data_IF_626856819703
#
_entry.id   IF_626856819703
#
_cell.length_a   1.000
_cell.length_b   1.000
_cell.length_c   1.000
_cell.angle_alpha   90.00
_cell.angle_beta   90.00
_cell.angle_gamma   90.00
#
_symmetry.space_group_name_H-M   'P 1'
#
loop_
_entity.id
_entity.type
_entity.pdbx_description
1 polymer ?
#
# COMPACT_ATOMS: atom_id res chain seq x y z
N UNK A 1 -7.81 -14.40 0.35
CA UNK A 1 -8.22 -14.16 1.81
C UNK A 1 -7.16 -12.74 2.53
N UNK A 2 -5.51 -13.05 3.00
CA UNK A 2 -4.69 -12.25 2.77
C UNK A 2 -4.56 -11.08 2.39
N UNK A 3 -4.46 -10.73 0.72
CA UNK A 3 -4.94 -9.82 -0.07
C UNK A 3 -5.54 -8.61 0.49
N UNK A 4 -7.03 -9.31 0.60
CA UNK A 4 -8.21 -8.67 0.87
C UNK A 4 -7.85 -8.12 2.52
N UNK A 5 -7.23 -9.14 3.31
CA UNK A 5 -7.01 -8.50 4.83
C UNK A 5 -6.28 -7.22 5.06
N UNK A 6 -5.24 -7.47 4.29
CA UNK A 6 -4.57 -6.05 4.24
C UNK A 6 -4.44 -4.92 3.70
N UNK A 7 -5.69 -5.14 3.02
CA UNK A 7 -6.54 -3.86 1.65
C UNK A 7 -7.71 -3.66 3.10
N UNK A 8 -8.33 -4.20 3.36
CA UNK A 8 -9.48 -4.27 4.58
C UNK A 8 -8.80 -3.41 5.83
N UNK A 9 -7.87 -3.76 5.98
CA UNK A 9 -6.75 -2.83 7.40
C UNK A 9 -7.47 -4.41 8.89
N UNK A 10 -7.70 -5.41 8.10
CA UNK A 10 -8.16 -6.32 8.88
C UNK A 10 -6.72 -7.00 9.59
N UNK A 11 -5.98 -6.18 10.19
CA UNK A 11 -4.48 -7.14 11.04
C UNK A 11 -4.93 -8.37 11.61
N UNK A 12 -6.27 -8.23 12.41
CA UNK A 12 -6.02 -9.33 13.37
C UNK A 12 -6.36 -10.91 12.43
N UNK A 13 -7.44 -10.57 11.81
CA UNK A 13 -7.65 -11.65 10.57
C UNK A 13 -6.65 -12.03 10.00
N UNK A 14 -5.88 -11.39 9.06
CA UNK A 14 -4.37 -11.53 8.55
C UNK A 14 -3.69 -12.39 9.12
N UNK A 15 -3.41 -12.26 10.42
CA UNK A 15 -2.83 -13.33 11.34
C UNK A 15 -2.84 -14.66 11.84
N UNK A 16 -4.42 -14.64 11.87
CA UNK A 16 -5.27 -15.83 11.69
C UNK A 16 -5.17 -16.73 10.41
N UNK A 17 -5.26 -15.87 9.37
CA UNK A 17 -5.53 -16.94 8.18
C UNK A 17 -3.85 -16.60 7.55
N UNK A 18 -2.90 -16.20 8.22
CA UNK A 18 -1.62 -16.20 7.56
C UNK A 18 -0.77 -18.04 8.23
N UNK A 19 -0.80 -18.02 9.58
CA UNK A 19 -1.08 -19.46 9.58
C UNK A 19 -1.84 -20.50 9.32
N UNK A 20 -2.72 -20.54 9.03
CA UNK A 20 -3.59 -21.61 8.16
C UNK A 20 -2.62 -22.35 6.69
N UNK A 21 -1.24 -21.27 6.19
CA UNK A 21 -0.29 -21.49 5.01
C UNK A 21 0.33 -22.66 5.31
N UNK A 22 0.64 -23.23 7.09
CA UNK A 22 1.39 -24.26 7.55
C UNK A 22 0.84 -25.08 7.29
N UNK A 23 -0.25 -25.46 6.84
CA UNK A 23 -1.38 -26.50 6.20
C UNK A 23 -1.75 -26.83 4.96
N UNK A 24 -0.84 -25.95 4.25
CA UNK A 24 -0.56 -26.23 2.77
C UNK A 24 -0.04 -27.19 2.20
N UNK A 25 -0.26 -28.67 2.19
CA UNK A 25 0.65 -29.77 2.03
C UNK A 25 1.18 -29.73 0.63
N UNK A 26 0.89 -28.89 -0.32
CA UNK A 26 1.54 -29.02 -1.64
C UNK A 26 1.59 -27.80 -2.35
N UNK A 27 2.54 -27.28 -3.23
CA UNK A 27 2.15 -25.57 -3.87
C UNK A 27 1.08 -25.46 -4.52
N UNK A 28 0.44 -24.52 -4.35
CA UNK A 28 -0.32 -24.14 -5.14
C UNK A 28 0.16 -23.86 -6.58
N UNK A 29 -0.06 -24.70 -7.55
CA UNK A 29 0.41 -24.30 -8.77
C UNK A 29 -1.05 -24.15 -9.79
N UNK A 30 -2.27 -23.67 -9.26
CA UNK A 30 -3.18 -24.23 -10.14
C UNK A 30 -3.06 -22.66 -10.98
N UNK A 31 -3.07 -22.01 -12.24
CA UNK A 31 -3.47 -21.01 -13.07
C UNK A 31 -4.66 -19.83 -12.12
N UNK A 32 -5.59 -20.18 -11.53
CA UNK A 32 -6.38 -19.60 -10.55
C UNK A 32 -5.47 -18.87 -9.69
N UNK A 33 -3.93 -19.56 -9.47
CA UNK A 33 -3.21 -18.68 -8.03
C UNK A 33 -2.34 -17.88 -8.70
N UNK A 34 -1.96 -17.54 -10.01
CA UNK A 34 -0.79 -17.10 -10.49
C UNK A 34 -0.78 -15.51 -10.30
N UNK A 35 -2.01 -14.81 -9.58
CA UNK A 35 -1.81 -13.08 -9.39
C UNK A 35 -1.30 -13.38 -7.71
N UNK A 36 -1.43 -14.21 -7.03
CA UNK A 36 -1.00 -14.43 -5.42
C UNK A 36 -0.26 -15.71 -5.10
N UNK A 37 0.99 -15.39 -5.68
CA UNK A 37 1.89 -16.63 -4.84
C UNK A 37 1.98 -16.24 -3.50
N UNK A 38 2.03 -17.42 -2.52
CA UNK A 38 2.30 -17.27 -0.92
C UNK A 38 3.49 -16.96 -0.77
N UNK A 39 4.60 -17.09 -0.93
CA UNK A 39 5.76 -16.16 -0.95
C UNK A 39 5.89 -14.90 -0.59
N UNK A 40 4.95 -14.66 -1.18
CA UNK A 40 5.09 -12.65 -1.03
C UNK A 40 4.97 -12.54 0.04
N UNK A 41 4.10 -13.03 0.89
CA UNK A 41 3.64 -13.02 2.32
C UNK A 41 4.96 -13.16 3.48
N UNK A 42 6.18 -13.49 2.72
CA UNK A 42 7.31 -13.88 3.30
C UNK A 42 7.91 -12.81 3.76
N UNK A 43 7.51 -11.51 3.27
CA UNK A 43 8.60 -10.22 2.28
C UNK A 43 9.10 -9.63 3.69
N UNK A 44 10.54 -9.98 3.65
CA UNK A 44 11.07 -9.05 5.08
C UNK A 44 11.25 -7.66 4.67
N UNK A 45 10.95 -6.91 4.01
CA UNK A 45 11.38 -5.52 4.04
C UNK A 45 12.59 -5.30 3.33
N UNK A 46 13.56 -5.83 2.66
CA UNK A 46 14.11 -5.31 2.44
C UNK A 46 14.58 -4.59 1.27
N UNK A 47 13.05 -4.72 0.23
CA UNK A 47 13.03 -4.17 -1.12
C UNK A 47 12.32 -2.67 -1.04
N UNK A 48 12.00 -2.12 0.53
CA UNK A 48 11.65 -0.92 0.83
C UNK A 48 12.66 0.10 0.17
N UNK A 49 11.97 1.12 -0.13
CA UNK A 49 12.96 2.43 -0.57
C UNK A 49 13.94 2.64 0.34
N UNK A 50 15.39 2.76 -0.71
CA UNK A 50 16.50 3.04 -0.10
C UNK A 50 16.52 4.46 0.99
N UNK A 51 16.71 4.30 2.34
CA UNK A 51 16.34 5.41 3.23
C UNK A 51 15.27 4.93 4.17
N UNK A 52 14.64 4.17 3.61
CA UNK A 52 13.38 3.37 5.06
C UNK A 52 13.43 2.17 4.86
N UNK A 53 13.46 1.86 5.95
CA UNK A 53 13.07 0.80 6.86
C UNK A 53 12.02 0.03 7.23
N UNK A 54 11.81 -1.00 6.54
CA UNK A 54 10.64 -2.04 6.91
C UNK A 54 11.16 -3.35 7.96
N UNK A 55 10.37 -3.32 8.67
CA UNK A 55 10.44 -4.75 9.27
C UNK A 55 9.66 -5.82 8.19
N UNK A 56 9.94 -7.43 8.63
CA UNK A 56 9.12 -8.13 7.74
C UNK A 56 7.83 -8.19 8.40
N UNK A 57 7.05 -8.45 6.94
CA UNK A 57 5.72 -8.13 6.83
C UNK A 57 4.44 -8.92 8.23
N UNK A 58 4.77 -10.24 9.00
CA UNK A 58 3.77 -9.90 9.71
C UNK A 58 4.19 -9.78 11.29
N UNK A 59 5.31 -9.04 11.36
CA UNK A 59 5.54 -8.14 11.90
C UNK A 59 4.85 -6.54 12.42
N UNK A 60 5.16 -6.27 11.06
CA UNK A 60 4.20 -4.81 10.42
C UNK A 60 2.49 -5.14 10.84
N UNK A 61 1.93 -6.38 10.47
CA UNK A 61 0.70 -6.66 10.68
C UNK A 61 0.38 -6.72 12.05
N UNK A 62 1.45 -7.37 13.11
CA UNK A 62 1.34 -7.57 14.54
C UNK A 62 0.78 -6.04 15.19
N UNK A 63 2.10 -5.03 14.38
CA UNK A 63 2.20 -3.84 15.17
C UNK A 63 0.46 -3.20 15.07
N UNK A 64 -0.08 -3.57 13.67
CA UNK A 64 -1.26 -2.66 13.41
C UNK A 64 -1.85 -3.24 14.10
N UNK A 65 -2.37 -4.76 13.98
CA UNK A 65 -3.33 -5.06 14.88
C UNK A 65 -3.41 -4.61 16.68
N UNK A 66 -2.47 -4.19 16.54
CA UNK A 66 -2.09 -3.41 18.31
C UNK A 66 -2.72 -2.44 18.21
N UNK A 67 -2.02 -1.49 17.26
CA UNK A 67 -2.35 0.13 17.08
C UNK A 67 -2.28 0.38 15.43
N UNK A 68 -3.44 0.49 14.78
CA UNK A 68 -3.25 0.87 13.85
C UNK A 68 -3.17 1.66 13.12
N UNK A 69 -3.61 2.88 14.41
CA UNK A 69 -2.20 4.03 13.77
C UNK A 69 -1.04 4.26 13.97
N UNK A 70 -0.51 3.17 14.02
CA UNK A 70 1.17 3.43 13.63
C UNK A 70 1.77 3.78 12.45
N UNK A 71 2.22 4.79 12.58
CA UNK A 71 2.72 5.42 11.16
C UNK A 71 3.58 4.74 10.21
N UNK A 72 4.63 4.50 11.20
CA UNK A 72 5.53 3.49 10.61
C UNK A 72 5.47 2.09 9.86
N UNK A 73 4.87 1.59 10.65
CA UNK A 73 3.98 0.10 10.31
C UNK A 73 3.07 0.25 8.98
N UNK A 74 1.83 1.70 8.99
CA UNK A 74 1.42 2.18 8.08
C UNK A 74 1.93 2.29 6.53
N UNK A 75 3.52 2.83 6.80
CA UNK A 75 3.93 3.13 5.73
C UNK A 75 4.66 1.95 4.76
N UNK A 76 4.69 0.52 5.61
CA UNK A 76 5.26 -0.75 5.17
C UNK A 76 4.05 -1.41 4.20
N UNK A 77 2.76 -1.53 4.20
CA UNK A 77 1.76 -2.34 3.56
C UNK A 77 2.26 -1.31 2.21
N UNK A 78 1.95 -0.19 1.94
CA UNK A 78 2.58 0.10 0.70
C UNK A 78 3.91 -0.16 0.48
N UNK A 79 4.65 -0.49 0.53
CA UNK A 79 5.77 -1.05 0.59
C UNK A 79 5.88 -2.34 -0.48
N UNK A 80 5.37 -2.82 0.59
CA UNK A 80 5.28 -4.59 0.34
C UNK A 80 4.21 -4.41 -0.98
N UNK A 81 3.14 -3.56 -1.42
CA UNK A 81 2.20 -3.48 -2.41
C UNK A 81 3.18 -3.34 -3.79
N UNK A 82 3.95 -1.87 -3.68
CA UNK A 82 4.67 -1.94 -4.20
C UNK A 82 5.90 -2.48 -5.27
N UNK A 83 6.64 -3.49 -3.97
CA UNK A 83 7.31 -4.08 -4.24
C UNK A 83 7.49 -5.33 -4.68
N UNK A 84 5.92 -5.80 -4.52
CA UNK A 84 5.60 -7.20 -5.18
C UNK A 84 4.22 -7.26 -6.01
N UNK A 85 4.04 -6.13 -6.08
CA UNK A 85 2.76 -6.32 -6.74
C UNK A 85 1.69 -7.19 -6.80
N UNK A 86 1.07 -7.64 -5.49
CA UNK A 86 0.71 -8.23 -4.92
C UNK A 86 -0.90 -7.64 -4.97
N UNK A 87 -1.66 -8.46 -6.10
CA UNK A 87 -3.17 -7.69 -6.11
C UNK A 87 -3.93 -9.11 -6.23
N UNK A 88 -5.31 -9.21 -5.73
CA UNK A 88 -6.67 -9.77 -6.10
C UNK A 88 -6.97 -9.95 -7.68
N UNK A 89 -6.24 -9.98 -8.50
CA UNK A 89 -7.26 -9.89 -10.32
C UNK A 89 -8.62 -10.17 -10.11
N UNK A 90 -9.49 -9.20 -10.92
CA UNK A 90 -11.18 -9.42 -10.70
C UNK A 90 -11.35 -9.17 -12.04
N UNK A 91 -10.12 -9.50 -13.14
CA UNK A 91 -10.48 -10.15 -14.30
C UNK A 91 -11.76 -11.38 -14.80
N UNK A 92 -11.52 -12.17 -13.74
CA UNK A 92 -12.33 -12.99 -13.82
C UNK A 92 -14.26 -13.01 -13.44
N UNK A 93 -14.11 -12.00 -12.46
CA UNK A 93 -15.42 -11.67 -12.35
C UNK A 93 -15.69 -10.13 -12.71
N UNK A 94 -15.35 -9.85 -13.56
CA UNK A 94 -15.94 -8.63 -14.82
C UNK A 94 -15.18 -8.69 -16.57
N UNK A 95 -16.08 -8.16 -16.77
CA UNK A 95 -15.86 -8.42 -18.39
C UNK A 95 -17.32 -9.29 -19.02
N UNK A 96 -18.06 -9.68 -18.40
CA UNK A 96 -19.23 -10.84 -18.95
C UNK A 96 -19.94 -10.03 -19.44
N UNK A 97 -20.58 -8.47 -19.01
CA UNK A 97 -21.69 -7.55 -19.04
C UNK A 97 -21.30 -6.05 -18.76
N UNK A 98 -20.88 -5.52 -19.94
CA UNK A 98 -20.53 -3.95 -19.28
C UNK A 98 -21.59 -2.43 -18.81
N UNK A 99 -22.87 -3.21 -18.55
CA UNK A 99 -24.28 -2.64 -17.72
C UNK A 99 -24.03 -3.34 -16.14
N UNK A 100 -23.35 -4.33 -16.27
CA UNK A 100 -23.37 -4.93 -15.06
C UNK A 100 -22.11 -4.25 -13.82
N UNK A 101 -20.73 -4.77 -14.83
CA UNK A 101 -19.45 -3.98 -14.24
C UNK A 101 -19.54 -2.40 -14.59
N UNK A 102 -20.82 -1.34 -14.64
CA UNK A 102 -21.05 -0.11 -14.24
C UNK A 102 -21.36 0.06 -12.94
N UNK A 103 -22.51 -0.95 -13.10
CA UNK A 103 -23.55 -0.77 -11.53
C UNK A 103 -22.44 -1.40 -10.41
N UNK A 104 -21.54 -2.44 -10.66
CA UNK A 104 -20.81 -2.88 -9.12
C UNK A 104 -19.07 -1.82 -9.33
N UNK A 105 -19.17 -0.81 -9.80
CA UNK A 105 -17.90 0.21 -9.52
C UNK A 105 -17.94 0.09 -8.17
N UNK A 106 -17.15 -0.39 -7.31
CA UNK A 106 -16.47 0.09 -6.26
C UNK A 106 -15.41 0.93 -6.36
N UNK A 107 -15.73 1.90 -5.62
CA UNK A 107 -14.84 2.84 -5.43
C UNK A 107 -12.69 2.29 -4.79
N UNK A 108 -13.65 1.32 -3.83
CA UNK A 108 -12.28 0.15 -3.34
C UNK A 108 -12.78 -1.30 -3.32
N UNK A 109 -12.48 -1.50 -4.81
CA UNK A 109 -12.67 -2.90 -5.30
C UNK A 109 -11.80 -4.02 -4.25
N UNK A 110 -12.23 -5.12 -3.80
CA UNK A 110 -11.61 -5.78 -2.72
C UNK A 110 -10.68 -6.51 -3.11
N UNK A 111 -9.68 -6.30 -2.34
CA UNK A 111 -8.04 -7.06 -2.96
C UNK A 111 -7.08 -6.10 -3.83
N UNK A 112 -7.97 -5.00 -4.13
CA UNK A 112 -7.13 -4.09 -4.61
C UNK A 112 -6.15 -3.33 -3.48
N UNK A 113 -4.81 -3.25 -3.91
CA UNK A 113 -3.99 -2.64 -2.74
C UNK A 113 -4.63 -0.83 -3.45
N UNK A 114 -4.84 -0.18 -2.15
CA UNK A 114 -4.62 1.47 -2.01
C UNK A 114 -4.24 2.62 -0.92
N UNK A 115 -2.86 1.86 -1.55
CA UNK A 115 -1.30 2.64 -1.41
C UNK A 115 -1.43 4.11 -1.01
N UNK A 116 -2.11 4.89 -1.55
CA UNK A 116 -2.50 6.32 -1.85
C UNK A 116 -2.96 6.53 0.15
N UNK A 117 -4.25 5.64 0.46
CA UNK A 117 -4.94 5.40 1.62
C UNK A 117 -3.80 5.53 2.67
N UNK A 118 -3.08 4.89 3.32
CA UNK A 118 -1.97 4.25 4.16
C UNK A 118 -1.31 6.02 3.96
N UNK A 119 -0.73 6.42 3.30
CA UNK A 119 0.27 7.77 3.09
C UNK A 119 -0.65 9.20 3.30
N UNK A 120 -1.86 8.60 3.07
CA UNK A 120 -3.08 9.81 3.18
C UNK A 120 -3.22 9.81 5.46
N UNK A 121 -3.41 8.65 5.95
CA UNK A 121 -3.65 8.33 7.26
C UNK A 121 -2.41 8.61 7.98
N UNK A 122 -1.00 9.01 7.50
CA UNK A 122 0.34 9.46 8.30
C UNK A 122 0.20 10.66 8.20
N UNK A 123 0.13 11.53 6.51
CA UNK A 123 0.09 12.46 6.96
C UNK A 123 -0.48 13.31 7.34
N UNK A 124 -2.02 13.30 7.74
CA UNK A 124 -2.81 13.57 8.63
C UNK A 124 -2.46 13.83 10.05
N UNK A 125 -1.48 12.70 10.64
CA UNK A 125 -1.39 12.38 12.15
C UNK A 125 -0.21 13.35 12.00
N UNK A 126 -0.71 14.67 13.04
CA UNK A 126 0.37 14.87 14.18
C UNK A 126 1.43 14.43 15.10
N UNK A 127 0.77 13.23 15.41
CA UNK A 127 2.00 12.63 16.27
C UNK A 127 3.02 11.56 15.54
N UNK A 128 2.87 11.42 14.35
CA UNK A 128 3.70 10.85 13.39
C UNK A 128 5.27 11.43 13.57
N UNK A 129 6.31 10.28 13.33
CA UNK A 129 7.50 10.78 13.47
C UNK A 129 7.95 11.47 12.02
N UNK A 130 8.59 12.21 12.40
CA UNK A 130 9.69 13.19 10.90
C UNK A 130 9.77 12.16 9.84
N UNK A 131 10.58 11.10 10.32
CA UNK A 131 10.70 10.01 9.06
C UNK A 131 9.83 9.41 8.04
N UNK A 132 8.76 9.22 9.08
CA UNK A 132 7.10 8.65 8.40
C UNK A 132 6.74 9.50 7.66
N UNK A 133 6.26 10.57 8.13
CA UNK A 133 5.81 11.87 7.39
C UNK A 133 5.85 12.19 6.31
N UNK A 134 7.35 12.22 6.41
CA UNK A 134 8.44 12.98 5.06
C UNK A 134 8.61 11.66 4.14
N UNK A 135 7.95 10.80 4.29
CA UNK A 135 8.29 9.54 3.74
C UNK A 135 6.77 9.06 2.88
N UNK A 136 6.04 9.55 3.78
CA UNK A 136 4.18 9.20 3.37
C UNK A 136 4.06 10.33 2.16
N UNK A 137 4.74 12.06 2.39
CA UNK A 137 4.64 12.83 1.90
C UNK A 137 4.77 12.33 0.22
N UNK A 138 6.61 12.24 0.50
CA UNK A 138 6.98 11.83 -0.82
C UNK A 138 6.52 10.49 -1.46
N UNK A 139 5.83 9.59 -1.09
CA UNK A 139 5.23 8.34 -1.67
C UNK A 139 3.77 9.02 -2.23
N UNK A 140 3.23 9.49 -1.39
CA UNK A 140 1.80 10.22 -2.03
C UNK A 140 1.97 11.44 -3.27
N UNK A 141 3.37 12.04 -3.31
CA UNK A 141 3.29 12.27 -4.60
C UNK A 141 3.78 11.40 -5.67
N UNK A 142 4.89 10.54 -5.13
CA UNK A 142 5.31 9.98 -6.21
C UNK A 142 4.31 8.87 -6.76
N UNK A 143 2.83 8.40 -6.56
CA UNK A 143 1.73 7.82 -7.04
C UNK A 143 1.67 8.07 -8.38
N UNK A 144 1.96 9.61 -8.50
CA UNK A 144 1.68 10.16 -10.07
C UNK A 144 2.93 9.82 -10.75
N UNK A 145 4.12 9.72 -10.45
CA UNK A 145 5.59 9.72 -11.37
C UNK A 145 5.15 8.66 -12.29
N UNK A 146 5.94 8.89 -13.38
CA UNK A 146 6.61 10.12 -14.00
C UNK A 146 5.84 11.04 -14.90
N UNK A 147 4.24 9.98 -14.83
CA UNK A 147 3.14 11.01 -15.94
C UNK A 147 1.92 11.38 -16.28
N UNK A 148 1.30 11.47 -14.63
CA UNK A 148 1.11 12.27 -14.02
C UNK A 148 -0.10 11.31 -13.75
N UNK A 149 -0.28 10.02 -14.05
CA UNK A 149 -1.58 8.88 -13.84
C UNK A 149 -1.08 8.65 -12.20
N UNK A 150 -2.40 8.22 -11.46
CA UNK A 150 -2.37 7.53 -10.52
C UNK A 150 -2.24 6.13 -10.16
N UNK A 151 -0.73 5.79 -9.71
CA UNK A 151 -0.65 4.32 -9.58
C UNK A 151 -0.51 3.68 -8.69
N UNK A 152 -1.20 4.57 -7.55
CA UNK A 152 -1.25 4.03 -5.79
C UNK A 152 -2.34 2.92 -5.73
N UNK A 153 -3.74 3.20 -6.71
CA UNK A 153 -4.86 2.77 -6.11
C UNK A 153 -5.90 3.88 -5.68
N UNK A 154 -6.79 3.78 -5.53
CA UNK A 154 -8.14 4.70 -5.09
C UNK A 154 -8.17 5.47 -5.41
N UNK A 155 -9.17 6.54 -5.27
CA UNK A 155 -9.72 7.55 -5.79
C UNK A 155 -8.23 8.88 -6.13
N UNK A 156 -8.07 9.23 -6.98
CA UNK A 156 -7.12 10.41 -7.40
C UNK A 156 -7.34 11.53 -7.01
N UNK A 157 -6.10 12.13 -6.55
CA UNK A 157 -6.25 13.68 -5.77
C UNK A 157 -5.98 14.66 -6.76
N UNK A 158 -6.55 16.42 -6.95
CA UNK A 158 -6.29 17.11 -7.70
C UNK A 158 -4.87 17.44 -8.01
N UNK A 159 -4.35 17.77 -8.78
CA UNK A 159 -2.82 18.55 -8.32
C UNK A 159 -2.68 19.46 -8.06
N UNK A 160 -3.73 20.35 -7.16
CA UNK A 160 -3.57 21.05 -6.15
C UNK A 160 -3.12 20.81 -4.78
N UNK A 161 -3.94 19.40 -4.55
CA UNK A 161 -3.39 18.58 -3.33
C UNK A 161 -2.24 18.10 -3.70
N UNK A 162 -1.82 17.46 -4.61
CA UNK A 162 -0.08 16.96 -4.77
C UNK A 162 1.00 17.67 -4.77
N UNK A 163 0.04 19.48 -5.08
CA UNK A 163 1.16 20.47 -4.91
C UNK A 163 1.55 20.70 -3.58
N UNK A 164 0.30 20.39 -2.69
CA UNK A 164 0.72 20.65 -1.42
C UNK A 164 1.41 19.69 -0.69
N UNK A 165 1.00 18.51 -0.85
CA UNK A 165 2.11 17.44 -0.50
C UNK A 165 3.59 17.85 -0.73
N UNK A 166 3.74 18.11 -1.75
CA UNK A 166 5.21 18.10 -2.54
C UNK A 166 5.51 19.58 -1.81
N UNK A 167 4.76 20.76 -1.61
CA UNK A 167 5.45 22.21 -0.34
C UNK A 167 5.68 21.93 1.11
N UNK A 168 4.50 20.75 1.51
CA UNK A 168 4.78 20.66 2.68
C UNK A 168 5.69 19.73 3.05
N UNK A 169 6.00 18.70 2.19
CA UNK A 169 7.41 17.76 1.99
C UNK A 169 8.60 18.79 2.33
N UNK A 170 8.73 19.97 1.44
CA UNK A 170 9.65 20.75 1.09
C UNK A 170 10.06 21.82 2.12
N UNK A 171 9.16 22.19 2.89
CA UNK A 171 9.08 23.43 3.42
C UNK A 171 9.30 22.77 5.61
N UNK A 172 8.44 21.52 5.68
CA UNK A 172 8.37 21.40 6.72
C UNK A 172 9.99 20.05 7.22
N UNK A 173 9.92 19.50 5.78
CA UNK A 173 11.12 18.19 6.24
C UNK A 173 11.79 18.61 5.02
N UNK A 174 13.48 19.89 4.95
CA UNK A 174 13.81 19.81 4.44
C UNK A 174 15.22 19.50 4.02
N UNK A 175 15.68 18.78 5.64
CA UNK A 175 16.84 18.06 5.64
C UNK A 175 16.61 16.22 5.21
N UNK A 176 15.23 16.02 5.37
CA UNK A 176 15.15 14.81 5.11
C UNK A 176 15.22 14.28 3.32
N UNK A 177 15.78 12.92 3.48
CA UNK A 177 16.49 12.68 1.90
C UNK A 177 15.22 12.50 0.84
N UNK A 178 14.02 12.23 1.28
CA UNK A 178 13.25 12.34 0.38
C UNK A 178 12.69 13.83 0.39
N UNK A 179 12.57 14.67 0.50
CA UNK A 179 12.45 16.54 0.11
C UNK A 179 13.62 16.67 -0.90
N UNK A 180 15.08 16.17 -0.78
CA UNK A 180 15.98 16.03 -1.48
C UNK A 180 15.74 15.30 -2.55
N UNK A 181 15.67 14.36 -2.57
CA UNK A 181 14.93 13.36 -4.02
C UNK A 181 13.52 13.59 -4.65
N UNK A 182 12.41 14.28 -4.27
CA UNK A 182 11.55 14.99 -5.01
C UNK A 182 11.63 15.77 -5.85
N UNK A 183 11.82 16.01 -7.05
CA UNK A 183 12.30 17.06 -7.50
C UNK A 183 11.12 17.96 -8.28
N UNK A 184 10.05 17.09 -8.63
CA UNK A 184 8.47 17.54 -8.79
C UNK A 184 7.23 17.02 -8.45
N UNK A 185 5.92 17.68 -8.87
CA UNK A 185 5.10 17.18 -8.51
C UNK A 185 3.93 17.11 -9.76
N UNK A 186 3.50 16.13 -10.23
CA UNK A 186 2.46 16.29 -11.39
C UNK A 186 1.02 15.88 -11.08
#
# INVERSE_FOLDING_TARGET
>A
MLVRDLTEQRYADWLQDKDLIRFVAHPLVAPAFDDVQLNHFDWSGAQAATGYRCPRLEEVVTRLSQKDGDSHALNCPGEFFRTTSVRVSLWAETGGNGALDSVVKDDRPRGQPDRQHYYRQIIVNNKAETADQSYALYRAVMCYAPSGYHACGGNEVSIAQRQRWFSQLKNDYPGSIWAKKLKYYW
#
